data_IF_470226075096
#
_entry.id   IF_470226075096
#
_cell.length_a   1.000
_cell.length_b   1.000
_cell.length_c   1.000
_cell.angle_alpha   90.00
_cell.angle_beta   90.00
_cell.angle_gamma   90.00
#
_symmetry.space_group_name_H-M   'P 1'
#
loop_
_entity.id
_entity.type
_entity.pdbx_description
1 polymer ?
#
# COMPACT_ATOMS: atom_id res chain seq x y z
N UNK A 1 16.21 -12.43 -8.19
CA UNK A 1 16.14 -11.36 -8.72
C UNK A 1 16.45 -10.33 -7.61
N UNK A 2 17.38 -9.78 -7.35
CA UNK A 2 17.60 -9.45 -6.33
C UNK A 2 17.07 -8.21 -6.05
N UNK A 3 17.30 -7.11 -5.05
CA UNK A 3 16.30 -6.17 -4.71
C UNK A 3 16.64 -4.86 -5.73
N UNK A 4 18.11 -4.38 -6.31
CA UNK A 4 17.29 -3.41 -7.43
C UNK A 4 17.02 -4.16 -8.77
N UNK A 5 17.12 -4.91 -9.26
CA UNK A 5 16.23 -5.65 -9.90
C UNK A 5 14.45 -5.66 -9.66
N UNK A 6 14.44 -6.22 -8.20
CA UNK A 6 13.01 -5.68 -8.24
C UNK A 6 12.53 -4.50 -8.21
N UNK A 7 13.48 -3.61 -7.64
CA UNK A 7 12.10 -2.21 -7.56
C UNK A 7 12.46 -1.91 -9.27
N UNK A 8 13.62 -1.58 -9.83
CA UNK A 8 13.36 -1.34 -11.33
C UNK A 8 12.17 -2.00 -12.04
N UNK A 9 11.65 -3.25 -12.01
CA UNK A 9 10.66 -3.98 -12.13
C UNK A 9 9.50 -3.51 -12.00
N UNK A 10 9.26 -3.05 -10.73
CA UNK A 10 8.11 -2.55 -9.77
C UNK A 10 7.98 -1.05 -10.51
N UNK A 11 8.88 -0.74 -10.75
CA UNK A 11 8.96 0.81 -11.60
C UNK A 11 8.45 0.51 -13.31
N UNK A 12 8.58 -0.32 -13.58
CA UNK A 12 8.58 -0.92 -15.53
C UNK A 12 6.68 -1.10 -15.13
N UNK A 13 6.77 -1.94 -14.18
CA UNK A 13 5.15 -2.20 -14.06
C UNK A 13 4.21 -0.93 -13.41
N UNK A 14 4.39 -0.22 -12.92
CA UNK A 14 3.96 0.87 -12.45
C UNK A 14 4.00 1.70 -13.98
N UNK A 15 4.84 1.98 -14.78
CA UNK A 15 4.35 2.73 -15.52
C UNK A 15 3.76 2.80 -16.93
N UNK A 16 4.01 0.91 -16.62
CA UNK A 16 3.05 0.81 -17.56
C UNK A 16 1.45 0.70 -17.43
N UNK A 17 0.90 0.27 -16.41
CA UNK A 17 -0.03 0.50 -15.36
C UNK A 17 -1.06 2.16 -15.34
N UNK A 18 0.17 2.83 -15.19
CA UNK A 18 -0.56 4.18 -14.56
C UNK A 18 -0.21 5.17 -15.64
N UNK A 19 -0.87 6.10 -16.01
CA UNK A 19 -0.85 6.93 -16.42
C UNK A 19 0.09 7.68 -16.49
N UNK A 20 1.13 8.52 -16.96
CA UNK A 20 1.93 9.30 -16.11
C UNK A 20 2.68 8.91 -14.49
N UNK A 21 2.86 7.50 -15.22
CA UNK A 21 3.46 6.94 -14.13
C UNK A 21 5.02 7.41 -13.27
N UNK A 22 5.42 7.77 -14.24
CA UNK A 22 6.66 8.55 -14.39
C UNK A 22 7.45 9.48 -13.29
N UNK A 23 5.89 10.17 -13.15
CA UNK A 23 5.70 11.49 -12.03
C UNK A 23 5.34 10.93 -10.72
N UNK A 24 5.31 9.86 -10.17
CA UNK A 24 5.40 9.15 -9.24
C UNK A 24 6.28 8.39 -8.49
N UNK A 25 6.30 8.68 -7.14
CA UNK A 25 7.36 7.92 -6.40
C UNK A 25 6.74 6.24 -6.21
N UNK A 26 7.57 5.64 -6.04
CA UNK A 26 6.81 4.00 -5.54
C UNK A 26 7.79 3.50 -4.61
N UNK A 27 6.83 2.40 -3.81
CA UNK A 27 7.26 1.59 -3.14
C UNK A 27 6.15 0.34 -3.35
N UNK A 28 6.40 -0.88 -2.80
CA UNK A 28 6.22 -2.07 -2.68
C UNK A 28 5.36 -2.01 -1.45
N UNK A 29 4.11 -2.49 -0.78
CA UNK A 29 3.23 -2.82 0.20
C UNK A 29 3.14 -4.35 -0.29
N UNK A 30 2.27 -4.76 1.24
CA UNK A 30 1.34 -5.83 0.74
C UNK A 30 -0.14 -6.32 1.72
N UNK A 31 -0.90 -6.33 1.69
CA UNK A 31 -1.89 -6.72 2.50
C UNK A 31 -2.03 -8.50 2.77
N UNK A 32 -2.90 -8.39 3.78
CA UNK A 32 -3.17 -10.22 4.46
C UNK A 32 -4.60 -10.04 4.90
N UNK A 33 -5.30 -10.72 4.33
CA UNK A 33 -6.04 -11.07 4.80
C UNK A 33 -6.33 -12.98 5.47
N UNK A 34 -7.10 -12.86 6.52
CA UNK A 34 -7.06 -14.60 7.21
C UNK A 34 -8.87 -15.23 7.18
N UNK A 35 -8.75 -16.02 6.96
CA UNK A 35 -10.12 -16.96 6.98
C UNK A 35 -9.97 -18.05 8.16
N UNK A 36 -10.98 -18.36 9.22
CA UNK A 36 -10.67 -19.45 10.03
C UNK A 36 -12.04 -20.20 9.36
N UNK A 37 -12.04 -21.46 9.28
CA UNK A 37 -12.85 -22.70 9.16
C UNK A 37 -12.54 -23.43 9.76
N UNK A 38 -13.88 -24.09 10.25
CA UNK A 38 -14.05 -24.99 10.72
C UNK A 38 -14.53 -26.26 11.03
N UNK A 39 -13.60 -27.50 10.21
CA UNK A 39 -13.47 -28.71 10.00
C UNK A 39 -14.41 -29.23 11.10
N UNK A 40 -14.55 -30.84 10.80
CA UNK A 40 -15.29 -31.55 11.62
C UNK A 40 -14.58 -32.31 12.41
N UNK A 41 -12.64 -32.42 11.92
CA UNK A 41 -11.31 -33.13 12.40
C UNK A 41 -10.68 -31.85 12.77
N UNK A 42 -10.27 -31.30 12.03
CA UNK A 42 -9.18 -30.17 11.94
C UNK A 42 -10.01 -28.75 11.31
N UNK A 43 -9.61 -27.93 12.40
CA UNK A 43 -9.93 -26.54 12.24
C UNK A 43 -8.67 -25.71 11.97
N UNK A 44 -9.07 -24.79 10.58
CA UNK A 44 -7.70 -24.57 9.63
C UNK A 44 -7.94 -22.88 9.44
N UNK A 45 -6.92 -22.16 9.56
CA UNK A 45 -7.28 -20.85 8.83
C UNK A 45 -6.04 -20.41 8.03
N UNK A 46 -6.62 -19.86 6.93
CA UNK A 46 -6.68 -19.52 5.56
C UNK A 46 -5.96 -18.26 5.37
N UNK A 47 -4.72 -17.58 5.06
CA UNK A 47 -4.55 -16.34 5.19
C UNK A 47 -3.74 -15.99 3.54
N UNK A 48 -4.32 -15.37 3.15
CA UNK A 48 -4.20 -14.42 1.15
C UNK A 48 -3.64 -13.53 1.81
N UNK A 49 -2.16 -13.48 0.81
CA UNK A 49 -1.41 -12.32 0.75
C UNK A 49 -1.68 -11.19 -0.45
N UNK A 50 -1.96 -10.04 -0.67
CA UNK A 50 -2.18 -9.27 -1.70
C UNK A 50 -1.14 -8.47 -2.17
N UNK A 51 -0.12 -8.41 -3.04
CA UNK A 51 0.58 -7.72 -3.35
C UNK A 51 0.27 -6.12 -4.11
N UNK A 52 1.08 -5.00 -3.74
CA UNK A 52 0.42 -3.74 -4.07
C UNK A 52 2.26 -3.20 -4.67
N UNK A 53 2.06 -2.27 -5.63
CA UNK A 53 3.30 -1.47 -6.58
C UNK A 53 1.84 -0.16 -6.01
N UNK A 54 2.57 1.01 -4.58
CA UNK A 54 2.34 2.30 -4.31
C UNK A 54 2.52 2.99 -5.00
N UNK A 55 1.71 3.70 -5.63
CA UNK A 55 2.68 4.69 -6.15
C UNK A 55 2.44 6.45 -5.16
N UNK A 56 2.60 7.39 -5.80
CA UNK A 56 2.67 8.41 -4.74
C UNK A 56 2.82 9.83 -5.21
N UNK A 57 2.11 10.65 -5.10
CA UNK A 57 2.41 12.38 -5.70
C UNK A 57 2.06 13.34 -4.97
N UNK A 58 3.00 14.50 -4.26
CA UNK A 58 2.41 14.88 -3.70
C UNK A 58 1.95 16.20 -4.08
N UNK A 59 2.55 16.82 -4.94
CA UNK A 59 1.88 17.97 -6.19
C UNK A 59 0.04 18.09 -5.96
N UNK A 60 -0.40 16.86 -5.92
CA UNK A 60 -1.41 16.84 -5.87
C UNK A 60 -2.62 15.35 -5.20
N UNK A 61 -1.60 14.92 -4.38
CA UNK A 61 -1.72 14.39 -3.35
C UNK A 61 -2.69 13.25 -3.88
N UNK A 62 -1.87 12.70 -5.24
CA UNK A 62 -2.41 11.48 -5.52
C UNK A 62 -1.53 9.87 -5.26
N UNK A 63 -2.60 9.30 -4.81
CA UNK A 63 -2.12 8.01 -4.13
C UNK A 63 -2.97 7.08 -5.39
N UNK A 64 -1.73 5.94 -5.80
CA UNK A 64 -2.59 5.19 -6.73
C UNK A 64 -1.97 3.62 -6.33
N UNK A 65 -2.48 2.23 -6.25
CA UNK A 65 -2.69 1.39 -5.85
C UNK A 65 -3.24 0.29 -7.23
N UNK A 66 -1.46 -0.12 -7.52
CA UNK A 66 -1.68 -1.53 -8.21
C UNK A 66 -1.16 -2.85 -7.83
N UNK A 67 -2.46 -3.56 -8.08
CA UNK A 67 -2.00 -4.68 -7.22
C UNK A 67 -0.95 -5.69 -8.32
N UNK A 68 -0.12 -6.26 -7.93
CA UNK A 68 0.55 -7.36 -8.71
C UNK A 68 0.65 -9.04 -8.18
N UNK A 69 1.15 -10.08 -8.80
CA UNK A 69 1.58 -11.07 -8.21
C UNK A 69 2.85 -10.67 -7.83
N UNK A 70 3.37 -11.99 -6.65
CA UNK A 70 4.61 -11.93 -6.28
C UNK A 70 6.29 -11.58 -7.24
N UNK A 71 5.81 -11.88 -8.62
CA UNK A 71 7.00 -11.78 -9.50
C UNK A 71 7.12 -10.74 -10.30
N UNK A 72 6.00 -10.50 -10.14
CA UNK A 72 5.56 -8.58 -10.83
C UNK A 72 5.99 -8.67 -12.28
N UNK A 73 5.00 -9.82 -13.00
CA UNK A 73 4.60 -10.23 -13.95
C UNK A 73 3.53 -9.87 -14.65
N UNK A 74 2.24 -9.85 -13.91
CA UNK A 74 0.93 -9.64 -14.12
C UNK A 74 0.61 -8.04 -13.01
N UNK A 75 -0.08 -7.47 -13.70
CA UNK A 75 -0.89 -6.56 -12.39
C UNK A 75 -2.26 -6.15 -13.11
N UNK A 76 -3.23 -5.75 -11.73
CA UNK A 76 -4.17 -4.84 -11.89
C UNK A 76 -4.52 -3.71 -12.78
N UNK A 77 -5.92 -3.24 -12.84
CA UNK A 77 -6.00 -1.73 -13.27
C UNK A 77 -5.58 -0.83 -12.43
N UNK A 78 -5.37 0.27 -12.16
CA UNK A 78 -4.73 1.50 -11.14
C UNK A 78 -5.92 1.48 -10.26
N UNK A 79 -6.10 1.60 -9.02
CA UNK A 79 -6.78 2.50 -8.05
C UNK A 79 -6.42 3.20 -7.68
N UNK A 80 -7.42 4.73 -7.80
CA UNK A 80 -6.88 5.66 -7.54
C UNK A 80 -7.46 6.44 -6.03
N UNK A 81 -6.70 6.90 -5.53
CA UNK A 81 -6.87 7.17 -4.23
C UNK A 81 -6.40 9.21 -3.95
N UNK A 82 -7.19 9.91 -4.04
CA UNK A 82 -7.29 10.81 -3.83
C UNK A 82 -7.89 11.94 -3.13
N UNK A 83 -8.40 13.43 -3.16
CA UNK A 83 -8.89 14.26 -2.06
C UNK A 83 -10.28 13.49 -2.43
N UNK A 84 -11.09 13.71 -3.41
CA UNK A 84 -11.72 13.42 -3.48
C UNK A 84 -13.30 12.04 -2.96
N UNK A 85 -11.85 10.98 -2.73
CA UNK A 85 -12.65 9.87 -2.10
C UNK A 85 -11.82 9.15 -0.65
N UNK A 86 -11.03 10.33 -0.40
CA UNK A 86 -10.08 9.49 0.98
C UNK A 86 -10.95 10.34 2.00
N UNK A 87 -11.20 9.18 3.10
CA UNK A 87 -11.65 9.60 4.43
C UNK A 87 -11.02 9.58 5.69
N UNK A 88 -9.85 8.85 5.42
CA UNK A 88 -8.68 8.45 6.83
C UNK A 88 -7.40 8.02 6.46
N UNK A 89 -6.18 8.85 7.08
CA UNK A 89 -5.19 7.90 6.78
C UNK A 89 -4.60 7.79 8.27
N UNK A 90 -3.99 6.59 8.62
CA UNK A 90 -3.62 6.29 10.19
C UNK A 90 -2.32 5.38 10.11
N UNK A 91 -1.39 5.70 10.84
CA UNK A 91 -0.19 4.69 10.69
C UNK A 91 -0.12 3.79 12.32
N UNK A 92 0.30 2.79 12.21
CA UNK A 92 0.59 1.98 13.30
C UNK A 92 1.79 1.94 13.06
N UNK A 93 3.00 2.51 14.03
CA UNK A 93 4.13 1.97 13.85
C UNK A 93 5.08 0.63 14.31
N UNK A 94 4.85 0.36 15.18
CA UNK A 94 5.07 -0.80 15.60
C UNK A 94 5.13 -2.02 14.79
N UNK A 95 4.27 -2.38 13.77
CA UNK A 95 3.53 -3.29 13.21
C UNK A 95 4.33 -2.28 11.33
N UNK A 96 4.03 -1.06 11.21
CA UNK A 96 4.39 -0.36 10.12
C UNK A 96 3.43 -0.63 9.45
N UNK A 97 2.41 -0.60 9.42
CA UNK A 97 1.24 -0.89 8.82
C UNK A 97 0.40 0.65 8.57
N UNK A 98 0.35 0.84 7.17
CA UNK A 98 -0.20 2.43 6.83
C UNK A 98 -1.83 1.85 6.74
N UNK A 99 -3.08 2.73 7.36
CA UNK A 99 -4.37 2.52 6.74
C UNK A 99 -4.84 3.46 5.92
N UNK A 100 -5.51 3.22 5.01
CA UNK A 100 -6.38 4.20 4.12
C UNK A 100 -7.84 4.09 4.33
N UNK A 101 -8.61 4.72 4.50
CA UNK A 101 -9.73 4.50 4.42
C UNK A 101 -10.33 5.84 3.56
N UNK A 102 -11.36 4.93 2.54
CA UNK A 102 -11.49 5.94 1.20
C UNK A 102 -13.31 5.02 0.99
N UNK A 103 -13.77 6.02 -0.20
CA UNK A 103 -15.16 5.69 -0.50
C UNK A 103 -14.77 5.13 -2.00
N UNK A 104 -15.85 4.16 -2.53
CA UNK A 104 -15.69 3.95 -3.51
C UNK A 104 -17.13 3.70 -4.03
N UNK A 105 -18.22 4.39 -4.89
CA UNK A 105 -19.18 4.88 -5.21
C UNK A 105 -20.01 5.17 -4.05
N UNK A 106 -21.31 4.26 -2.73
CA UNK A 106 -21.59 4.59 -1.49
C UNK A 106 -20.50 3.76 -0.69
N UNK A 107 -20.02 2.93 -0.87
CA UNK A 107 -19.38 2.23 0.43
C UNK A 107 -17.83 2.36 0.42
N UNK A 108 -17.83 2.30 2.19
CA UNK A 108 -16.81 2.71 2.69
C UNK A 108 -15.30 1.55 2.64
N UNK A 109 -14.28 1.50 2.23
CA UNK A 109 -13.43 0.68 2.35
C UNK A 109 -11.90 1.14 3.48
N UNK A 110 -11.47 0.27 3.44
CA UNK A 110 -10.16 0.02 4.19
C UNK A 110 -9.08 -0.33 3.67
N UNK A 111 -7.95 -0.28 3.32
CA UNK A 111 -6.93 -0.63 3.36
C UNK A 111 -5.93 -1.05 3.83
N UNK A 112 -5.25 -1.69 4.49
CA UNK A 112 -4.24 -2.07 5.66
C UNK A 112 -2.55 -2.46 4.83
N UNK A 113 -2.01 -1.21 4.38
CA UNK A 113 -0.87 -1.46 3.35
C UNK A 113 0.66 -2.06 4.61
N UNK A 114 1.42 -3.16 4.44
CA UNK A 114 1.96 -3.22 5.40
C UNK A 114 3.10 -2.53 4.52
N UNK A 115 3.77 -1.79 5.08
CA UNK A 115 4.93 -0.94 3.96
C UNK A 115 6.52 -1.61 5.28
N UNK A 116 6.47 -2.34 6.23
CA UNK A 116 7.91 -2.48 6.42
C UNK A 116 8.67 -3.61 5.58
N UNK A 117 9.94 -3.02 5.37
CA UNK A 117 10.70 -4.08 4.66
C UNK A 117 10.38 -5.56 4.83
N UNK A 118 10.27 -6.30 3.53
CA UNK A 118 10.32 -7.54 3.56
C UNK A 118 11.61 -8.55 4.24
N UNK A 119 11.66 -9.00 5.38
CA UNK A 119 12.96 -9.71 6.20
C UNK A 119 12.76 -10.96 5.50
N UNK A 120 13.62 -11.62 5.60
CA UNK A 120 13.93 -13.08 5.38
C UNK A 120 12.75 -13.78 6.06
N UNK A 121 12.15 -13.44 6.94
CA UNK A 121 11.44 -13.83 7.94
C UNK A 121 9.96 -14.30 7.09
N UNK A 122 9.31 -13.37 5.89
CA UNK A 122 8.67 -13.16 5.33
C UNK A 122 8.04 -14.64 4.28
N UNK A 123 7.26 -15.23 4.49
CA UNK A 123 7.40 -16.59 3.68
C UNK A 123 6.59 -16.51 2.79
N UNK A 124 5.94 -14.73 2.62
CA UNK A 124 5.19 -14.66 1.63
C UNK A 124 5.49 -13.47 0.68
N UNK A 125 5.52 -12.83 -0.48
CA UNK A 125 5.55 -11.46 -1.17
C UNK A 125 6.90 -12.07 -1.55
N UNK A 126 7.03 -10.60 -2.17
CA UNK A 126 8.94 -10.26 -3.22
C UNK A 126 9.63 -10.31 -1.83
N UNK A 127 10.43 -11.49 -1.52
CA UNK A 127 11.59 -11.34 -0.81
C UNK A 127 12.58 -10.35 -1.06
N UNK A 128 13.31 -9.67 -0.13
CA UNK A 128 14.37 -8.69 -0.16
C UNK A 128 14.12 -7.28 -0.96
N UNK A 129 13.06 -7.08 -0.56
CA UNK A 129 12.90 -5.76 -1.11
C UNK A 129 13.40 -4.88 -0.16
N UNK A 130 14.42 -4.09 0.04
CA UNK A 130 14.75 -3.01 1.05
C UNK A 130 14.57 -1.87 0.65
N UNK A 131 13.87 -1.20 1.15
CA UNK A 131 13.16 -0.06 1.07
C UNK A 131 12.86 1.42 1.83
N UNK A 132 14.24 1.56 2.43
CA UNK A 132 13.97 2.40 3.65
C UNK A 132 13.72 3.92 3.52
N UNK A 133 14.39 4.28 2.12
CA UNK A 133 14.22 5.51 1.78
C UNK A 133 12.84 6.22 1.49
N UNK A 134 12.02 4.75 0.42
CA UNK A 134 11.07 5.37 -0.12
C UNK A 134 9.51 4.98 1.18
N UNK A 135 10.07 4.20 1.88
CA UNK A 135 9.22 4.23 3.21
C UNK A 135 9.22 5.86 3.78
N UNK A 136 10.46 6.31 3.90
CA UNK A 136 10.37 7.71 4.59
C UNK A 136 9.72 8.60 3.88
N UNK A 137 9.70 8.88 2.54
CA UNK A 137 9.50 9.89 1.60
C UNK A 137 7.86 9.09 1.82
N UNK A 138 7.38 8.44 1.48
CA UNK A 138 5.53 7.78 1.77
C UNK A 138 5.09 8.16 3.29
N UNK A 139 5.83 8.25 4.33
CA UNK A 139 5.08 8.57 5.35
C UNK A 139 5.55 10.02 5.45
N UNK A 140 6.35 10.44 4.83
CA UNK A 140 6.42 12.30 4.66
C UNK A 140 4.75 12.91 3.76
N UNK A 141 4.77 11.85 2.69
CA UNK A 141 3.59 11.72 1.98
C UNK A 141 2.37 11.84 2.59
N UNK A 142 2.24 11.32 3.05
CA UNK A 142 0.60 10.69 4.25
C UNK A 142 0.86 11.77 4.97
N UNK A 143 1.56 12.24 6.09
CA UNK A 143 1.37 13.23 7.10
C UNK A 143 0.92 14.56 6.01
N UNK A 144 1.83 14.52 5.22
CA UNK A 144 1.05 15.93 4.16
C UNK A 144 -0.25 15.79 3.72
N UNK A 145 -0.55 14.48 3.23
CA UNK A 145 -1.89 14.18 2.77
C UNK A 145 -3.13 14.43 4.02
N UNK A 146 -2.41 13.49 5.20
CA UNK A 146 -3.78 13.76 6.49
C UNK A 146 -3.69 15.24 6.87
N UNK A 147 -2.17 16.19 6.92
CA UNK A 147 -2.49 17.50 6.92
C UNK A 147 -3.75 18.34 6.01
N UNK A 148 -3.52 17.89 4.94
CA UNK A 148 -4.20 18.82 4.20
C UNK A 148 -5.96 18.60 4.46
N UNK A 149 -6.13 17.32 4.89
CA UNK A 149 -7.54 16.72 5.04
C UNK A 149 -8.10 17.29 6.64
N UNK A 150 -6.86 17.74 7.33
CA UNK A 150 -7.26 17.69 8.28
C UNK A 150 -8.21 19.35 8.33
N UNK A 151 -7.27 20.26 7.13
CA UNK A 151 -7.55 21.63 6.34
C UNK A 151 -8.68 21.80 5.95
N UNK A 152 -9.40 20.42 5.66
CA UNK A 152 -10.32 20.68 4.86
C UNK A 152 -11.44 19.79 6.11
N UNK A 153 -11.05 20.04 7.06
CA UNK A 153 -12.54 19.76 8.40
C UNK A 153 -12.59 18.37 8.81
N UNK A 154 -11.78 17.77 8.09
CA UNK A 154 -11.83 15.71 8.95
C UNK A 154 -11.06 15.94 10.22
N UNK A 155 -11.91 14.82 10.65
CA UNK A 155 -11.44 14.48 12.28
C UNK A 155 -10.83 13.34 11.80
N UNK A 156 -9.39 13.36 12.23
CA UNK A 156 -8.80 12.15 11.78
C UNK A 156 -8.11 11.58 13.44
N UNK A 157 -7.78 10.31 13.35
CA UNK A 157 -7.22 9.66 14.67
C UNK A 157 -5.59 10.14 14.89
N UNK A 158 -5.30 10.37 15.88
CA UNK A 158 -4.05 10.66 16.03
C UNK A 158 -2.82 10.35 15.51
N UNK A 159 -1.92 11.07 14.65
CA UNK A 159 -0.91 10.61 13.89
C UNK A 159 0.60 10.18 14.96
N UNK A 160 0.93 8.92 14.93
CA UNK A 160 2.40 8.45 15.56
C UNK A 160 3.10 8.37 14.45
N UNK A 161 4.34 8.41 14.47
CA UNK A 161 5.42 7.89 13.40
C UNK A 161 6.52 7.18 13.85
#
# INVERSE_FOLDING_TARGET
MDCERKKKRMREVFTEAVKDGDTYEVLYAYMSTSKFERGFVFDWNTTTFFCYIVGFRQSDFSLVLVQTDADLQEHSDPFYVDMDNIGNVSYEPKVRQLCFEYKKGSEDFGELLNIGGTSSKTLYGPKNIHQPEEIERFLDFAEAFRGKLEQNGFKLDKWKR
#
